data_IF_566234675819
#
_entry.id   IF_566234675819
#
_cell.length_a   1.000
_cell.length_b   1.000
_cell.length_c   1.000
_cell.angle_alpha   90.00
_cell.angle_beta   90.00
_cell.angle_gamma   90.00
#
_symmetry.space_group_name_H-M   'P 1'
#
loop_
_entity.id
_entity.type
_entity.pdbx_description
1 polymer ?
#
# COMPACT_ATOMS: atom_id res chain seq x y z
N UNK A 1 -20.43 13.19 17.16
CA UNK A 1 -21.26 12.06 17.36
C UNK A 1 -22.03 11.71 15.91
N UNK A 2 -22.02 12.50 15.24
CA UNK A 2 -22.82 12.82 13.75
C UNK A 2 -22.11 11.46 13.03
N UNK A 3 -20.18 11.92 12.90
CA UNK A 3 -19.53 10.73 12.23
C UNK A 3 -19.48 9.23 12.36
N UNK A 4 -19.89 8.56 13.66
CA UNK A 4 -20.57 7.60 14.09
C UNK A 4 -21.40 6.95 13.62
N UNK A 5 -22.29 7.55 13.18
CA UNK A 5 -23.49 7.69 12.93
C UNK A 5 -23.64 7.35 11.15
N UNK A 6 -23.06 8.41 10.85
CA UNK A 6 -22.41 7.93 9.26
C UNK A 6 -21.70 6.62 9.04
N UNK A 7 -20.42 6.01 9.74
CA UNK A 7 -19.80 5.06 9.68
C UNK A 7 -20.44 3.68 9.85
N UNK A 8 -21.72 3.69 10.46
CA UNK A 8 -22.58 2.43 10.46
C UNK A 8 -23.72 2.45 9.10
N UNK A 9 -23.67 3.39 8.15
CA UNK A 9 -24.17 3.05 7.14
C UNK A 9 -23.44 2.79 5.85
N UNK A 10 -21.57 2.72 6.00
CA UNK A 10 -20.99 2.83 5.12
C UNK A 10 -19.92 1.33 5.85
N UNK A 11 -20.32 0.54 6.65
CA UNK A 11 -19.41 -0.44 6.74
C UNK A 11 -20.45 -1.59 6.97
N UNK A 12 -20.27 -2.78 6.76
CA UNK A 12 -21.03 -3.97 7.18
C UNK A 12 -19.94 -4.98 8.30
N UNK A 13 -20.43 -5.97 9.24
CA UNK A 13 -19.77 -6.54 9.91
C UNK A 13 -20.40 -8.12 9.41
N UNK A 14 -18.94 -8.77 9.85
CA UNK A 14 -19.68 -10.06 9.05
C UNK A 14 -19.24 -10.80 10.40
N UNK A 15 -20.15 -11.59 11.23
CA UNK A 15 -19.44 -12.57 12.39
C UNK A 15 -19.28 -13.80 11.54
N UNK A 16 -18.04 -14.81 11.94
CA UNK A 16 -18.15 -15.82 12.32
C UNK A 16 -16.05 -16.24 13.07
N UNK A 17 -16.70 -17.68 13.03
CA UNK A 17 -15.98 -18.17 13.43
C UNK A 17 -14.53 -19.35 13.41
N UNK A 18 -13.23 -18.40 13.31
CA UNK A 18 -11.76 -18.82 13.20
C UNK A 18 -12.04 -20.38 12.99
N UNK A 19 -12.09 -21.49 11.90
CA UNK A 19 -11.59 -22.95 12.03
C UNK A 19 -10.57 -23.28 12.69
N UNK A 20 -8.81 -22.52 12.15
CA UNK A 20 -8.17 -22.84 13.06
C UNK A 20 -7.98 -22.47 14.62
N UNK A 21 -8.34 -20.94 14.92
CA UNK A 21 -8.28 -21.11 16.57
C UNK A 21 -9.29 -21.13 17.43
N UNK A 22 -10.50 -21.50 16.82
CA UNK A 22 -12.10 -21.54 16.93
C UNK A 22 -12.64 -20.14 17.99
N UNK A 23 -11.59 -18.98 18.07
CA UNK A 23 -12.51 -17.89 18.69
C UNK A 23 -13.52 -17.36 17.53
N UNK A 24 -14.23 -16.70 18.15
CA UNK A 24 -15.68 -15.87 17.11
C UNK A 24 -14.33 -14.34 16.91
N UNK A 25 -14.90 -14.04 15.27
CA UNK A 25 -14.33 -12.80 14.90
C UNK A 25 -15.40 -12.34 13.83
N UNK A 26 -14.75 -11.27 13.95
CA UNK A 26 -15.70 -10.06 13.16
C UNK A 26 -14.77 -9.07 12.28
N UNK A 27 -15.45 -9.41 11.17
CA UNK A 27 -14.83 -9.18 9.40
C UNK A 27 -15.31 -7.67 9.63
N UNK A 28 -14.93 -6.04 9.12
CA UNK A 28 -15.38 -5.31 8.91
C UNK A 28 -15.07 -4.81 7.89
N UNK A 29 -15.99 -4.86 6.73
CA UNK A 29 -16.06 -4.47 5.29
C UNK A 29 -16.55 -3.00 5.12
N UNK A 30 -16.15 -2.40 4.79
CA UNK A 30 -16.86 -1.01 3.58
C UNK A 30 -18.02 -1.62 3.05
N UNK A 31 -19.06 -0.98 2.82
CA UNK A 31 -20.44 -1.33 1.90
C UNK A 31 -19.59 -1.95 -0.03
N UNK A 32 -19.08 -0.88 0.00
CA UNK A 32 -18.02 -0.06 -1.37
C UNK A 32 -17.20 -1.27 -2.09
N UNK A 33 -17.08 -2.15 -1.07
CA UNK A 33 -16.15 -2.93 -0.76
C UNK A 33 -16.89 -4.43 -0.95
N UNK A 34 -18.00 -4.66 -0.65
CA UNK A 34 -19.05 -5.75 -0.96
C UNK A 34 -19.46 -6.00 -2.56
N UNK A 35 -18.59 -6.81 -3.55
CA UNK A 35 -18.95 -6.90 -4.59
C UNK A 35 -20.13 -8.20 -4.88
N UNK A 36 -21.36 -7.34 -5.04
CA UNK A 36 -22.45 -8.03 -5.76
C UNK A 36 -22.03 -9.01 -6.62
N UNK A 37 -21.54 -10.03 -6.88
CA UNK A 37 -20.85 -10.72 -8.31
C UNK A 37 -22.71 -11.75 -8.22
N UNK A 38 -23.15 -12.21 -9.68
CA UNK A 38 -24.16 -13.31 -9.90
C UNK A 38 -24.06 -14.21 -8.70
N UNK A 39 -25.24 -14.58 -8.50
CA UNK A 39 -26.36 -15.73 -7.40
C UNK A 39 -25.49 -16.57 -7.34
N UNK A 40 -24.64 -16.86 -6.49
CA UNK A 40 -24.01 -17.93 -5.56
C UNK A 40 -22.40 -17.54 -5.84
N UNK A 41 -21.98 -16.71 -6.28
CA UNK A 41 -20.33 -16.16 -6.28
C UNK A 41 -20.34 -16.25 -4.62
N UNK A 42 -18.84 -16.52 -4.86
CA UNK A 42 -18.14 -16.37 -3.24
C UNK A 42 -17.52 -15.33 -3.47
N UNK A 43 -17.38 -13.82 -2.57
CA UNK A 43 -16.29 -12.51 -1.85
C UNK A 43 -15.07 -13.69 -1.16
N UNK A 44 -14.12 -12.96 -1.28
CA UNK A 44 -12.81 -13.53 -0.68
C UNK A 44 -12.46 -12.23 -0.16
N UNK A 45 -12.29 -11.95 1.41
CA UNK A 45 -12.16 -11.38 2.43
C UNK A 45 -10.76 -11.61 3.32
N UNK A 46 -9.91 -10.84 3.45
CA UNK A 46 -8.83 -11.47 4.72
C UNK A 46 -9.13 -10.84 6.21
N UNK A 47 -9.15 -11.50 7.24
CA UNK A 47 -8.76 -11.34 8.32
C UNK A 47 -7.74 -12.16 8.76
N UNK A 48 -6.65 -10.57 9.27
CA UNK A 48 -5.64 -10.96 10.02
C UNK A 48 -5.56 -11.30 11.65
N UNK A 49 -5.59 -12.08 12.06
CA UNK A 49 -5.10 -12.15 13.56
C UNK A 49 -4.30 -13.07 13.93
N UNK A 50 -3.85 -13.10 15.50
CA UNK A 50 -3.79 -13.81 16.51
C UNK A 50 -4.46 -14.87 16.80
N UNK A 51 -3.69 -16.39 15.87
CA UNK A 51 -4.54 -17.49 15.83
C UNK A 51 -4.32 -18.63 16.40
N UNK A 52 -3.76 -19.92 16.58
CA UNK A 52 -3.55 -20.86 17.02
C UNK A 52 -1.69 -20.17 17.73
N UNK A 53 -1.69 -20.85 18.98
CA UNK A 53 -0.18 -20.56 19.70
C UNK A 53 0.14 -19.17 19.59
N UNK A 54 -1.03 -17.70 19.52
CA UNK A 54 -0.99 -16.59 19.50
C UNK A 54 -0.16 -16.01 18.43
N UNK A 55 0.58 -17.05 17.21
CA UNK A 55 1.20 -16.48 16.09
C UNK A 55 -0.15 -15.72 15.10
N UNK A 56 0.18 -14.77 14.42
CA UNK A 56 -0.21 -14.16 13.07
C UNK A 56 -0.60 -14.96 12.31
N UNK A 57 -1.52 -14.83 11.68
CA UNK A 57 -2.20 -16.01 10.91
C UNK A 57 -3.14 -14.96 10.18
N UNK A 58 -3.24 -14.98 8.51
CA UNK A 58 -3.73 -14.10 7.23
C UNK A 58 -5.33 -15.52 6.97
N UNK A 59 -6.03 -14.92 7.21
CA UNK A 59 -7.72 -16.02 6.84
C UNK A 59 -8.23 -15.53 6.21
N UNK A 60 -8.18 -16.28 4.83
CA UNK A 60 -8.75 -15.70 3.90
C UNK A 60 -10.02 -16.78 3.82
N UNK A 61 -11.05 -15.76 4.04
CA UNK A 61 -12.97 -15.67 4.40
C UNK A 61 -13.19 -16.02 3.03
N UNK A 62 -13.43 -16.85 2.35
CA UNK A 62 -14.99 -16.87 1.57
C UNK A 62 -16.47 -16.83 1.66
N UNK A 63 -17.02 -15.55 1.44
CA UNK A 63 -18.13 -15.23 2.03
C UNK A 63 -19.01 -15.19 0.72
N UNK A 64 -20.37 -15.84 1.13
CA UNK A 64 -21.24 -15.56 0.22
C UNK A 64 -22.33 -14.55 -0.23
N UNK A 65 -23.23 -14.26 -0.71
CA UNK A 65 -24.11 -13.10 -0.93
C UNK A 65 -24.94 -12.75 0.52
N UNK A 66 -25.17 -13.68 1.49
CA UNK A 66 -25.94 -13.41 2.47
C UNK A 66 -24.92 -13.17 3.23
N UNK A 67 -23.94 -13.11 3.14
CA UNK A 67 -22.39 -12.36 4.15
C UNK A 67 -22.39 -13.73 5.24
N UNK A 68 -22.33 -14.86 4.84
CA UNK A 68 -21.86 -15.86 5.72
C UNK A 68 -20.77 -16.62 5.14
N UNK A 69 -19.43 -16.76 6.42
CA UNK A 69 -18.47 -17.54 5.70
C UNK A 69 -18.57 -18.94 6.03
N UNK A 70 -18.52 -19.02 4.50
CA UNK A 70 -18.76 -20.65 3.86
C UNK A 70 -17.23 -21.68 3.80
N UNK A 71 -16.30 -20.85 4.07
CA UNK A 71 -14.72 -21.72 3.42
C UNK A 71 -13.80 -20.39 4.30
N UNK A 72 -12.77 -21.14 5.05
CA UNK A 72 -11.60 -20.48 5.07
C UNK A 72 -10.33 -21.00 5.08
N UNK A 73 -9.21 -20.32 4.33
CA UNK A 73 -8.04 -20.84 3.96
C UNK A 73 -7.38 -19.68 4.77
N UNK A 74 -5.78 -20.31 5.41
CA UNK A 74 -5.25 -20.11 6.11
C UNK A 74 -3.54 -19.82 5.29
N UNK A 75 -3.11 -18.55 5.21
CA UNK A 75 -2.09 -17.89 5.17
C UNK A 75 -0.76 -17.76 6.36
N UNK A 76 0.54 -18.51 6.00
CA UNK A 76 1.03 -18.12 7.40
C UNK A 76 2.13 -17.23 6.57
N UNK A 77 2.55 -16.43 7.93
CA UNK A 77 3.36 -15.79 8.00
C UNK A 77 5.21 -16.20 7.43
N UNK A 78 5.95 -15.58 6.99
CA UNK A 78 7.06 -16.46 6.59
C UNK A 78 8.19 -16.11 8.11
N UNK A 79 8.15 -15.58 8.73
CA UNK A 79 8.93 -15.77 10.04
C UNK A 79 9.09 -16.83 10.62
N UNK A 80 8.04 -18.01 10.47
CA UNK A 80 7.85 -19.47 11.14
C UNK A 80 8.72 -20.63 10.85
N UNK A 81 9.82 -19.80 9.68
CA UNK A 81 11.02 -20.94 9.25
C UNK A 81 10.59 -22.17 8.46
N UNK A 82 9.15 -21.69 7.44
CA UNK A 82 8.12 -22.63 7.33
C UNK A 82 8.61 -22.45 5.69
N UNK A 83 8.86 -23.96 5.17
CA UNK A 83 9.13 -23.92 3.54
C UNK A 83 7.83 -23.57 2.86
N UNK A 84 7.38 -23.01 1.83
CA UNK A 84 6.29 -22.75 1.18
C UNK A 84 5.29 -23.93 0.39
N UNK A 85 6.23 -24.61 0.43
CA UNK A 85 5.71 -26.33 -0.11
C UNK A 85 4.63 -26.95 0.92
N UNK A 86 4.50 -26.29 2.24
CA UNK A 86 3.96 -27.08 3.50
C UNK A 86 2.54 -26.03 3.26
N UNK A 87 2.32 -25.28 2.10
CA UNK A 87 0.74 -24.62 2.74
C UNK A 87 -0.37 -25.08 1.65
N UNK A 88 -0.59 -26.53 2.64
CA UNK A 88 -1.51 -27.84 1.66
C UNK A 88 -2.06 -27.78 0.20
N UNK A 89 -1.45 -28.37 -0.49
CA UNK A 89 -2.48 -29.46 -0.77
C UNK A 89 -1.61 -30.15 -1.76
N UNK A 90 -1.06 -31.21 -1.79
CA UNK A 90 -0.19 -32.60 -2.08
C UNK A 90 0.20 -33.90 -1.10
N UNK A 91 -1.59 -34.03 -0.63
CA UNK A 91 -1.55 -35.68 -0.31
C UNK A 91 -2.97 -36.11 -0.74
N UNK A 92 -3.07 -36.36 -2.40
CA UNK A 92 -4.29 -37.05 -2.68
C UNK A 92 -4.96 -37.94 -1.59
N UNK A 93 -5.35 -38.05 -0.55
CA UNK A 93 -5.98 -38.49 0.02
C UNK A 93 -7.84 -38.71 -0.38
N UNK A 94 -7.70 -40.03 -1.09
CA UNK A 94 -9.07 -40.16 -1.98
C UNK A 94 -10.58 -40.60 -1.26
N UNK A 95 -10.11 -39.45 0.18
CA UNK A 95 -11.56 -39.56 0.93
C UNK A 95 -11.45 -37.69 1.29
N UNK A 96 -11.73 -36.66 0.53
CA UNK A 96 -11.32 -35.71 0.97
C UNK A 96 -13.10 -35.40 1.02
N UNK A 97 -13.01 -35.02 2.51
CA UNK A 97 -14.71 -34.95 2.83
C UNK A 97 -15.84 -33.89 2.49
N UNK A 98 -14.38 -32.87 1.81
CA UNK A 98 -15.30 -31.43 1.15
C UNK A 98 -16.15 -31.47 -0.10
N UNK A 99 -15.59 -32.65 -0.82
CA UNK A 99 -15.94 -33.08 -2.33
C UNK A 99 -17.95 -33.37 -1.99
N UNK A 100 -18.18 -34.18 -0.52
CA UNK A 100 -19.09 -34.74 -0.33
C UNK A 100 -20.35 -33.62 -0.31
N UNK A 101 -19.91 -32.24 -0.23
CA UNK A 101 -21.10 -31.04 0.36
C UNK A 101 -20.42 -30.30 -0.99
N UNK A 102 -19.95 -30.31 -2.31
CA UNK A 102 -20.30 -29.37 -3.40
C UNK A 102 -19.24 -28.13 -2.31
N UNK A 103 -18.65 -27.95 -1.70
CA UNK A 103 -17.99 -27.31 -1.27
C UNK A 103 -16.23 -26.83 -2.13
N UNK A 104 -16.69 -25.63 -2.47
CA UNK A 104 -15.42 -25.36 -4.00
C UNK A 104 -13.95 -25.43 -2.63
N UNK A 105 -13.41 -26.69 -3.24
CA UNK A 105 -11.72 -26.56 -2.26
C UNK A 105 -10.75 -25.78 -3.30
N UNK A 106 -10.26 -25.30 -1.85
CA UNK A 106 -9.11 -23.52 -2.04
C UNK A 106 -8.41 -24.68 -3.01
N UNK A 107 -8.08 -24.33 -4.48
CA UNK A 107 -7.14 -25.01 -5.37
C UNK A 107 -6.01 -24.12 -4.92
N UNK A 108 -4.89 -25.05 -4.13
CA UNK A 108 -3.50 -24.13 -4.25
C UNK A 108 -3.54 -22.86 -5.16
N UNK A 109 -3.19 -21.95 -5.26
CA UNK A 109 -3.40 -20.85 -5.94
C UNK A 109 -1.27 -20.48 -6.41
N UNK A 110 -0.75 -21.13 -7.05
CA UNK A 110 0.07 -20.80 -7.84
C UNK A 110 0.00 -19.44 -7.59
N UNK A 111 1.40 -18.40 -7.74
CA UNK A 111 1.30 -16.99 -7.22
C UNK A 111 0.90 -16.96 -8.81
N UNK A 112 0.40 -15.58 -8.74
CA UNK A 112 -0.03 -14.91 -10.43
C UNK A 112 1.01 -14.10 -10.44
N UNK A 113 1.46 -14.12 -11.69
CA UNK A 113 2.70 -13.36 -12.06
C UNK A 113 2.43 -12.19 -12.79
N UNK A 114 2.34 -10.86 -12.35
CA UNK A 114 1.88 -9.74 -13.30
C UNK A 114 3.00 -9.27 -13.72
N UNK A 115 3.50 -8.67 -14.56
CA UNK A 115 4.49 -7.84 -15.15
C UNK A 115 3.87 -6.17 -15.58
N UNK A 116 4.61 -5.66 -14.83
CA UNK A 116 4.03 -4.26 -14.71
C UNK A 116 4.61 -3.56 -15.48
N UNK A 117 3.85 -2.40 -16.58
CA UNK A 117 4.54 -1.43 -17.34
C UNK A 117 4.61 -0.62 -16.49
N UNK A 118 5.66 0.20 -16.76
CA UNK A 118 6.05 1.50 -16.62
C UNK A 118 5.99 2.99 -17.22
N UNK A 119 5.60 4.08 -16.84
CA UNK A 119 5.55 5.06 -17.47
C UNK A 119 6.92 5.44 -18.47
N UNK A 120 7.96 5.32 -17.55
CA UNK A 120 9.57 5.43 -17.85
C UNK A 120 10.05 4.47 -19.08
N UNK A 121 10.87 4.49 -19.96
CA UNK A 121 11.06 3.68 -20.60
C UNK A 121 12.70 3.05 -20.47
N UNK A 122 13.23 3.74 -19.35
CA UNK A 122 14.42 3.31 -18.57
C UNK A 122 14.21 3.79 -16.73
N UNK A 123 14.68 2.97 -16.06
CA UNK A 123 15.39 3.58 -15.00
C UNK A 123 16.58 4.11 -14.45
N UNK A 124 16.66 5.19 -13.61
CA UNK A 124 17.83 5.15 -13.36
C UNK A 124 18.46 4.85 -12.31
N UNK A 125 18.14 4.23 -11.51
CA UNK A 125 18.53 4.45 -10.29
C UNK A 125 18.30 2.33 -9.63
N UNK A 126 17.50 2.29 -10.08
CA UNK A 126 16.48 0.54 -9.61
C UNK A 126 16.82 -0.04 -11.47
N UNK A 127 17.37 -1.23 -10.76
CA UNK A 127 17.28 -2.46 -12.34
C UNK A 127 16.38 -2.97 -12.38
N UNK A 128 15.19 -3.46 -11.25
CA UNK A 128 14.03 -3.72 -10.90
C UNK A 128 13.53 -3.89 -9.63
N UNK A 129 12.27 -4.20 -9.38
CA UNK A 129 11.54 -4.79 -8.01
C UNK A 129 10.64 -5.34 -8.58
N UNK A 130 10.70 -6.63 -7.35
CA UNK A 130 9.82 -7.71 -7.51
C UNK A 130 8.85 -7.01 -6.10
N UNK A 131 7.65 -7.58 -5.94
CA UNK A 131 6.49 -7.97 -4.78
C UNK A 131 5.96 -8.58 -4.69
N UNK A 132 5.95 -9.72 -3.77
CA UNK A 132 5.31 -10.70 -3.55
C UNK A 132 4.33 -10.51 -2.54
N UNK A 133 3.68 -11.09 -2.91
CA UNK A 133 1.94 -10.56 -2.08
C UNK A 133 1.88 -11.96 -1.76
N UNK A 134 1.56 -12.34 -0.72
CA UNK A 134 1.10 -13.70 0.00
C UNK A 134 -0.30 -13.71 0.66
N UNK A 135 -1.01 -12.42 0.30
CA UNK A 135 -2.91 -11.92 1.02
C UNK A 135 -2.91 -11.70 -0.06
N UNK A 136 -2.76 -11.41 -1.45
CA UNK A 136 -3.66 -11.55 -2.57
C UNK A 136 -3.12 -12.65 -3.25
N UNK A 137 -2.32 -13.34 -3.33
CA UNK A 137 -1.26 -14.57 -4.28
C UNK A 137 -1.04 -14.17 -5.72
N UNK A 138 -0.41 -12.68 -5.34
CA UNK A 138 0.31 -12.05 -6.53
C UNK A 138 1.81 -11.67 -6.63
N UNK A 139 2.43 -12.12 -7.44
CA UNK A 139 3.95 -11.70 -7.84
C UNK A 139 3.82 -10.32 -9.05
N UNK A 140 4.35 -9.25 -8.40
CA UNK A 140 4.36 -7.57 -9.32
C UNK A 140 6.11 -7.96 -9.57
N UNK A 141 6.28 -7.56 -10.63
CA UNK A 141 7.59 -7.85 -11.51
C UNK A 141 7.54 -6.14 -12.33
N UNK A 142 8.38 -5.50 -11.90
CA UNK A 142 8.90 -4.63 -12.49
C UNK A 142 10.26 -4.67 -13.29
N UNK A 143 10.63 -4.18 -14.46
CA UNK A 143 11.79 -3.97 -14.93
C UNK A 143 12.21 -5.69 -14.26
N UNK A 144 14.01 -5.91 -14.46
CA UNK A 144 14.55 -6.89 -14.61
C UNK A 144 14.99 -7.30 -13.21
N UNK A 145 14.52 -8.42 -13.16
CA UNK A 145 15.09 -9.66 -11.61
C UNK A 145 17.00 -9.86 -11.92
N UNK A 146 17.21 -8.51 -12.31
CA UNK A 146 18.77 -8.62 -11.84
C UNK A 146 19.18 -7.19 -11.73
N UNK A 147 20.40 -7.03 -10.93
CA UNK A 147 21.41 -5.99 -10.71
C UNK A 147 22.79 -6.31 -9.65
N UNK A 148 22.93 -5.45 -9.54
CA UNK A 148 24.41 -5.09 -8.60
C UNK A 148 24.26 -5.45 -7.14
N UNK A 149 23.04 -4.64 -6.48
CA UNK A 149 22.84 -4.82 -5.18
C UNK A 149 21.56 -5.36 -5.21
N UNK A 150 21.32 -6.52 -4.30
CA UNK A 150 20.46 -7.43 -4.00
C UNK A 150 19.96 -6.59 -2.65
N UNK A 151 18.41 -6.13 -2.36
CA UNK A 151 17.74 -6.13 -0.96
C UNK A 151 16.56 -6.41 -0.87
N UNK A 152 16.56 -7.62 0.09
CA UNK A 152 15.33 -8.36 0.28
C UNK A 152 14.96 -7.97 1.77
N UNK A 153 13.53 -7.37 1.97
CA UNK A 153 12.67 -7.39 2.86
C UNK A 153 11.53 -7.71 3.08
N UNK A 154 11.37 -8.24 4.07
CA UNK A 154 9.93 -8.88 4.70
C UNK A 154 9.44 -7.96 5.51
N UNK A 155 7.99 -7.62 5.44
CA UNK A 155 6.79 -6.65 6.03
C UNK A 155 7.18 -7.11 7.67
N UNK A 156 6.55 -6.28 7.99
CA UNK A 156 6.59 -6.73 9.64
C UNK A 156 5.82 -7.35 9.82
N UNK A 157 4.32 -7.96 9.27
CA UNK A 157 3.56 -9.11 9.67
C UNK A 157 3.99 -10.40 9.15
N UNK A 158 4.60 -10.34 7.62
CA UNK A 158 5.32 -11.13 7.25
C UNK A 158 4.79 -11.76 5.88
N UNK A 159 3.41 -10.83 5.09
CA UNK A 159 2.80 -11.81 4.26
C UNK A 159 3.27 -10.53 2.45
N UNK A 160 4.13 -10.14 2.84
CA UNK A 160 5.11 -9.34 1.72
C UNK A 160 6.35 -9.68 1.96
N UNK A 161 6.70 -9.68 0.72
CA UNK A 161 8.08 -10.27 0.08
C UNK A 161 8.87 -8.83 -0.96
N UNK A 162 9.23 -8.02 -0.63
CA UNK A 162 9.96 -7.18 -2.08
C UNK A 162 11.43 -7.34 -1.53
N UNK A 163 12.16 -7.52 -3.33
CA UNK A 163 13.27 -7.77 -3.64
C UNK A 163 13.47 -6.45 -4.67
N UNK A 164 14.20 -5.28 -4.24
CA UNK A 164 14.73 -4.31 -4.90
C UNK A 164 15.99 -4.75 -5.13
N UNK A 165 16.34 -4.36 -7.23
CA UNK A 165 17.80 -4.49 -7.22
C UNK A 165 18.35 -3.34 -7.75
N UNK A 166 19.19 -2.63 -7.15
CA UNK A 166 19.93 -1.25 -7.56
C UNK A 166 21.01 -1.85 -8.65
N UNK A 167 20.63 -0.69 -9.45
CA UNK A 167 22.10 -0.36 -10.68
C UNK A 167 23.93 -0.31 -9.84
N UNK A 168 24.19 -0.72 -10.72
CA UNK A 168 26.00 -0.55 -10.32
C UNK A 168 26.57 0.48 -9.64
N UNK A 169 25.89 1.54 -11.08
CA UNK A 169 26.55 2.83 -10.39
C UNK A 169 25.67 3.32 -9.06
N UNK A 170 24.45 3.59 -9.17
CA UNK A 170 23.93 3.61 -7.90
C UNK A 170 24.67 3.09 -6.46
N UNK A 171 24.53 1.74 -6.96
CA UNK A 171 25.05 0.79 -5.47
C UNK A 171 26.62 1.55 -5.37
N UNK A 172 27.12 1.86 -6.33
CA UNK A 172 28.31 2.46 -6.21
C UNK A 172 28.63 3.55 -5.67
N UNK A 173 27.86 4.63 -5.87
CA UNK A 173 27.53 5.84 -5.29
C UNK A 173 26.71 5.80 -3.86
N UNK A 174 26.09 4.80 -3.53
CA UNK A 174 25.62 4.29 -2.17
C UNK A 174 26.83 4.05 -1.22
N UNK A 175 27.57 3.01 -1.78
CA UNK A 175 28.34 2.73 -1.10
C UNK A 175 29.59 3.62 -0.70
N UNK A 176 29.84 4.71 -1.47
CA UNK A 176 30.84 5.88 -1.91
C UNK A 176 30.72 6.76 -1.04
N UNK A 177 29.38 7.03 -0.72
CA UNK A 177 28.48 8.01 0.38
C UNK A 177 28.92 7.63 1.93
N UNK A 178 28.51 6.31 1.83
CA UNK A 178 28.76 6.02 3.22
C UNK A 178 30.30 5.92 3.73
N UNK A 179 30.56 5.29 2.75
CA UNK A 179 32.27 5.42 3.32
C UNK A 179 32.92 6.81 3.42
N UNK A 180 32.52 8.17 2.97
CA UNK A 180 33.11 9.09 3.41
C UNK A 180 32.48 9.65 4.45
N UNK A 181 31.49 9.10 5.22
CA UNK A 181 30.40 9.38 6.29
C UNK A 181 30.93 8.84 7.58
N UNK A 182 31.91 7.43 7.13
CA UNK A 182 31.93 6.70 8.16
C UNK A 182 33.34 7.29 8.58
N UNK A 183 33.81 7.71 7.76
CA UNK A 183 35.27 8.22 7.67
C UNK A 183 35.49 10.00 8.96
N UNK A 184 34.63 10.19 8.38
CA UNK A 184 34.11 11.64 9.01
C UNK A 184 33.43 11.82 10.26
N UNK A 185 32.69 10.72 10.75
CA UNK A 185 31.38 11.01 11.47
C UNK A 185 31.74 9.52 12.55
N UNK A 186 32.55 8.24 12.30
CA UNK A 186 32.37 7.30 12.85
C UNK A 186 31.05 6.66 12.77
N UNK A 187 30.14 7.00 12.26
CA UNK A 187 29.05 5.74 12.46
C UNK A 187 29.05 4.38 11.75
N UNK A 188 28.16 4.14 12.92
CA UNK A 188 28.39 2.55 13.01
C UNK A 188 27.03 2.15 11.85
N UNK A 189 26.32 2.74 11.14
CA UNK A 189 25.28 1.94 9.97
C UNK A 189 25.67 1.57 8.71
N UNK A 190 24.82 0.75 8.41
CA UNK A 190 25.41 0.23 7.06
C UNK A 190 25.12 0.98 5.92
N UNK A 191 26.18 0.62 4.60
CA UNK A 191 25.98 1.46 3.58
C UNK A 191 24.21 1.77 2.75
N UNK A 192 23.77 0.69 3.02
CA UNK A 192 22.26 0.44 2.45
C UNK A 192 21.16 0.64 3.48
N UNK A 193 21.24 1.14 4.81
CA UNK A 193 20.29 1.21 5.99
C UNK A 193 19.24 2.34 5.56
N UNK A 194 19.48 3.31 5.01
CA UNK A 194 18.32 4.18 4.19
C UNK A 194 17.29 3.26 3.03
N UNK A 195 18.39 3.14 2.10
CA UNK A 195 17.69 2.22 0.66
C UNK A 195 16.81 1.02 1.99
N UNK A 196 17.29 0.80 2.87
CA UNK A 196 16.48 -0.91 3.12
C UNK A 196 15.48 -0.02 4.13
N UNK A 197 15.41 0.83 4.99
CA UNK A 197 14.36 1.74 4.89
C UNK A 197 13.46 2.00 4.36
N UNK A 198 13.16 2.38 2.77
CA UNK A 198 12.08 2.88 1.92
C UNK A 198 11.75 1.83 1.70
N UNK A 199 12.10 0.29 1.54
CA UNK A 199 11.85 -0.96 0.82
C UNK A 199 10.79 -1.25 2.12
N UNK A 200 11.59 -1.58 3.31
CA UNK A 200 10.77 -1.52 4.92
C UNK A 200 9.38 -1.01 4.73
N UNK A 201 9.39 0.13 4.67
CA UNK A 201 8.19 0.96 4.86
C UNK A 201 7.59 0.63 3.84
N UNK A 202 7.65 0.30 2.27
CA UNK A 202 6.58 0.28 1.61
C UNK A 202 6.22 -1.21 1.95
N UNK A 203 6.99 -2.33 2.38
CA UNK A 203 5.98 -3.79 2.57
C UNK A 203 5.44 -3.58 3.85
N UNK A 204 5.84 -2.79 4.61
CA UNK A 204 4.45 -2.61 5.95
C UNK A 204 3.48 -2.03 5.18
N UNK A 205 3.82 -0.69 4.40
CA UNK A 205 2.23 -0.13 4.34
C UNK A 205 1.74 -0.64 3.21
N UNK A 206 2.28 -1.68 2.19
CA UNK A 206 1.22 -2.39 1.33
C UNK A 206 0.68 -3.64 1.74
N UNK A 207 1.35 -4.31 2.90
CA UNK A 207 0.66 -5.22 4.26
C UNK A 207 -0.39 -4.84 4.69
N UNK A 208 -0.40 -3.75 4.98
CA UNK A 208 -1.89 -2.80 5.63
C UNK A 208 -2.95 -2.06 4.58
N UNK A 209 -2.74 -2.42 3.27
CA UNK A 209 -3.45 -1.65 2.14
C UNK A 209 -4.82 -3.19 1.86
N UNK A 210 -5.80 -2.56 1.59
CA UNK A 210 -7.20 -3.40 2.03
C UNK A 210 -6.71 -3.89 0.21
N UNK A 211 -7.03 -3.43 -0.84
CA UNK A 211 -6.74 -3.95 -2.05
C UNK A 211 -5.47 -2.94 -2.88
N UNK A 212 -4.39 -4.09 -3.83
CA UNK A 212 -3.95 -3.75 -4.23
C UNK A 212 -3.76 -3.73 -5.45
N UNK A 213 -4.22 -2.26 -5.98
CA UNK A 213 -4.41 -2.19 -7.53
C UNK A 213 -3.55 -1.78 -8.40
N UNK A 214 -3.35 -2.34 -9.20
CA UNK A 214 -2.01 -2.61 -10.60
C UNK A 214 -1.76 -1.35 -10.63
N UNK A 215 -2.70 -0.74 -10.76
CA UNK A 215 -2.63 0.83 -11.03
C UNK A 215 -1.24 1.91 -10.24
N UNK A 216 -1.24 1.72 -9.01
CA UNK A 216 -0.55 2.44 -8.45
C UNK A 216 0.86 1.83 -8.80
N UNK A 217 1.44 0.45 -9.01
CA UNK A 217 2.98 0.20 -9.27
C UNK A 217 3.87 1.05 -10.03
N UNK A 218 3.67 1.31 -11.17
CA UNK A 218 4.24 2.23 -12.04
C UNK A 218 4.71 3.37 -11.22
N UNK A 219 3.81 4.01 -10.54
CA UNK A 219 4.03 5.49 -9.27
C UNK A 219 4.98 5.22 -8.47
N UNK A 220 4.86 3.89 -7.54
CA UNK A 220 5.62 3.52 -6.54
C UNK A 220 7.44 3.04 -7.25
N UNK A 221 7.26 2.55 -8.21
CA UNK A 221 8.48 2.41 -9.16
C UNK A 221 9.47 3.68 -9.66
N UNK A 222 8.52 4.45 -10.54
CA UNK A 222 9.19 5.70 -10.05
C UNK A 222 9.83 6.60 -9.27
N UNK A 223 8.80 7.02 -8.36
CA UNK A 223 8.80 7.58 -6.53
C UNK A 223 10.08 6.63 -6.05
N UNK A 224 10.11 5.92 -6.49
CA UNK A 224 11.37 5.02 -5.29
C UNK A 224 12.56 4.98 -6.50
N UNK A 225 12.64 5.03 -7.86
CA UNK A 225 13.73 5.53 -8.61
C UNK A 225 14.34 6.90 -8.51
N UNK A 226 13.36 7.72 -8.20
CA UNK A 226 13.76 9.26 -7.90
C UNK A 226 14.61 9.33 -6.71
N UNK A 227 13.93 8.51 -5.62
CA UNK A 227 14.50 9.10 -4.21
C UNK A 227 15.37 7.82 -3.57
N UNK A 228 15.75 6.84 -3.81
CA UNK A 228 16.00 5.40 -3.11
C UNK A 228 16.90 6.03 -2.76
N UNK A 229 17.97 6.95 -3.18
CA UNK A 229 19.07 6.70 -2.62
C UNK A 229 19.51 8.16 -1.56
N UNK A 230 18.04 8.88 -1.32
CA UNK A 230 17.74 10.37 -0.07
C UNK A 230 17.67 9.11 1.00
N UNK A 231 17.55 10.00 1.88
CA UNK A 231 17.31 9.55 3.10
C UNK A 231 15.63 9.40 2.86
N UNK A 232 15.55 8.37 3.88
CA UNK A 232 13.73 8.23 4.13
C UNK A 232 12.97 8.99 5.16
N UNK A 233 13.08 10.18 5.02
CA UNK A 233 12.79 11.00 6.05
C UNK A 233 10.63 11.03 5.98
N UNK A 234 10.45 11.77 7.31
CA UNK A 234 8.80 11.62 7.60
C UNK A 234 8.03 12.14 6.52
N UNK A 235 8.67 13.50 5.62
CA UNK A 235 8.05 13.88 4.65
C UNK A 235 7.86 12.82 3.17
N UNK A 236 8.77 12.50 3.35
CA UNK A 236 8.87 11.63 2.14
C UNK A 236 8.42 9.75 2.31
N UNK A 237 8.38 9.62 3.08
CA UNK A 237 7.58 8.59 3.48
C UNK A 237 5.92 8.96 3.65
N UNK A 238 5.44 10.16 3.85
CA UNK A 238 4.24 10.11 3.81
C UNK A 238 4.11 10.10 2.29
N UNK A 239 4.52 11.06 1.53
CA UNK A 239 4.46 11.31 -0.18
C UNK A 239 4.26 9.62 -0.43
N UNK A 240 5.05 8.67 -0.18
CA UNK A 240 5.24 7.20 -0.33
C UNK A 240 3.72 7.11 -0.14
N UNK A 241 3.19 7.07 1.56
CA UNK A 241 2.07 6.60 1.87
C UNK A 241 1.07 6.92 0.71
N UNK A 242 1.05 8.42 0.40
CA UNK A 242 0.01 8.67 -0.30
C UNK A 242 0.29 8.20 -1.42
N UNK A 243 0.80 7.87 -2.18
CA UNK A 243 1.24 7.16 -3.76
C UNK A 243 0.22 6.20 -3.64
N UNK A 244 0.72 5.28 -2.40
CA UNK A 244 0.05 3.60 -1.96
C UNK A 244 -1.39 3.85 -1.76
N UNK A 245 -1.87 5.05 -1.58
CA UNK A 245 -2.89 4.86 -1.35
C UNK A 245 -3.75 5.84 -2.40
N UNK A 246 -3.29 6.26 -3.52
CA UNK A 246 -4.06 7.29 -4.33
C UNK A 246 -5.07 6.63 -4.86
N UNK A 247 -5.83 5.47 -4.97
CA UNK A 247 -7.15 5.00 -5.85
C UNK A 247 -8.16 4.65 -4.75
N UNK A 248 -7.35 4.84 -3.43
CA UNK A 248 -8.69 4.66 -2.30
C UNK A 248 -8.95 5.85 -1.25
N UNK A 249 -7.75 6.67 -1.28
CA UNK A 249 -7.77 7.65 -0.25
C UNK A 249 -8.64 9.18 -0.35
N UNK A 250 -9.32 9.47 0.12
CA UNK A 250 -10.16 10.93 -0.03
C UNK A 250 -9.72 11.75 0.44
N UNK A 251 -8.87 12.97 -0.78
CA UNK A 251 -9.16 14.36 -0.16
C UNK A 251 -9.87 14.96 0.44
N UNK A 252 -9.66 16.10 1.38
CA UNK A 252 -11.19 16.49 1.98
C UNK A 252 -10.42 17.49 2.28
N UNK A 253 -10.86 18.78 1.95
CA UNK A 253 -10.67 19.76 2.46
C UNK A 253 -12.22 20.72 2.93
N UNK A 254 -12.47 22.07 2.91
CA UNK A 254 -13.51 22.68 3.81
C UNK A 254 -13.47 24.17 3.37
N UNK A 255 -13.91 25.19 3.38
CA UNK A 255 -13.75 26.89 3.19
C UNK A 255 -13.00 27.13 4.36
N UNK A 256 -13.00 27.09 5.26
CA UNK A 256 -11.76 27.46 6.43
C UNK A 256 -10.64 27.03 6.33
N UNK A 257 -10.21 25.39 5.91
CA UNK A 257 -8.87 25.30 5.62
C UNK A 257 -8.81 26.13 4.05
N UNK A 258 -9.46 26.72 3.40
CA UNK A 258 -8.83 27.22 2.32
C UNK A 258 -8.75 28.61 2.78
N UNK A 259 -9.26 29.62 3.28
CA UNK A 259 -9.20 30.82 4.75
C UNK A 259 -8.06 30.92 5.28
N UNK A 260 -7.44 29.65 5.63
CA UNK A 260 -6.31 29.31 6.56
C UNK A 260 -4.94 29.48 5.68
N UNK A 261 -5.12 28.79 4.41
CA UNK A 261 -3.97 28.88 3.55
C UNK A 261 -4.02 29.93 2.98
N UNK A 262 -4.84 30.68 2.10
CA UNK A 262 -4.89 31.77 1.96
C UNK A 262 -4.07 33.10 2.94
N UNK A 263 -4.56 32.73 4.41
CA UNK A 263 -3.82 33.67 5.62
C UNK A 263 -2.00 32.91 5.57
N UNK A 264 -2.15 31.84 5.14
CA UNK A 264 -0.72 31.56 5.33
C UNK A 264 0.03 31.94 4.38
N UNK A 265 -0.62 31.87 3.46
CA UNK A 265 0.55 32.34 1.79
C UNK A 265 0.19 33.89 2.38
N UNK A 266 -0.43 35.03 3.08
CA UNK A 266 -0.15 36.59 3.00
C UNK A 266 0.55 36.72 3.69
N UNK A 267 1.09 35.90 5.22
CA UNK A 267 2.03 35.92 5.41
C UNK A 267 3.51 35.26 5.64
N UNK A 268 3.53 34.41 4.69
CA UNK A 268 4.86 33.37 4.94
C UNK A 268 5.48 33.83 3.24
N UNK A 269 4.73 34.79 2.38
CA UNK A 269 5.15 34.74 0.63
C UNK A 269 4.58 36.00 0.61
N UNK A 270 4.98 37.04 1.56
CA UNK A 270 5.33 38.83 0.78
C UNK A 270 5.70 38.99 -0.14
N UNK A 271 6.82 38.28 -0.74
CA UNK A 271 7.54 38.91 -1.86
C UNK A 271 7.69 37.18 -2.67
N UNK A 272 6.67 36.99 -3.51
CA UNK A 272 6.68 35.75 -4.35
C UNK A 272 7.48 36.00 -5.94
N UNK A 273 8.16 35.07 -5.82
CA UNK A 273 9.02 34.81 -7.57
C UNK A 273 7.63 34.68 -8.53
N UNK A 274 7.96 34.21 -9.75
CA UNK A 274 6.87 34.05 -10.65
C UNK A 274 6.64 32.34 -10.14
N UNK A 275 7.78 31.33 -9.56
CA UNK A 275 7.12 29.94 -9.43
C UNK A 275 7.04 29.68 -8.37
N UNK A 276 6.95 30.44 -7.24
CA UNK A 276 6.18 30.42 -6.15
C UNK A 276 4.80 30.83 -6.69
N UNK A 277 4.05 31.74 -7.20
CA UNK A 277 2.92 32.19 -7.43
C UNK A 277 2.34 30.61 -8.06
N UNK A 278 3.53 30.10 -9.39
CA UNK A 278 2.47 29.13 -9.62
C UNK A 278 1.86 28.26 -8.99
N UNK A 279 2.92 27.46 -8.04
CA UNK A 279 3.08 26.75 -7.16
C UNK A 279 1.73 26.86 -6.31
N UNK A 280 1.25 28.20 -5.84
CA UNK A 280 0.28 28.50 -5.09
C UNK A 280 -0.96 28.49 -5.62
N UNK A 281 -0.73 28.93 -6.90
CA UNK A 281 -2.16 28.22 -7.71
C UNK A 281 -2.42 27.15 -8.11
N UNK A 282 -1.21 26.46 -8.22
CA UNK A 282 -1.96 24.52 -8.18
C UNK A 282 -2.56 23.92 -7.01
N UNK A 283 -1.55 24.58 -5.83
CA UNK A 283 -1.92 24.49 -4.40
C UNK A 283 -3.54 24.55 -3.75
N UNK A 284 -3.96 25.85 -4.17
CA UNK A 284 -5.34 26.66 -4.01
C UNK A 284 -6.35 25.62 -5.57
N UNK A 285 -5.96 25.47 -6.45
CA UNK A 285 -6.65 24.47 -7.36
C UNK A 285 -7.05 23.07 -6.73
N UNK A 286 -5.84 22.32 -6.30
CA UNK A 286 -6.21 21.23 -5.71
C UNK A 286 -7.51 21.17 -4.71
N UNK A 287 -6.93 22.35 -3.64
CA UNK A 287 -7.56 22.76 -2.28
C UNK A 287 -9.11 22.83 -2.85
N UNK A 288 -9.63 24.01 -3.81
CA UNK A 288 -10.74 24.04 -4.41
C UNK A 288 -11.47 22.52 -4.74
N UNK A 289 -10.92 22.07 -5.44
CA UNK A 289 -11.56 20.69 -5.83
C UNK A 289 -11.24 19.61 -5.08
N UNK A 290 -10.91 19.69 -3.73
CA UNK A 290 -10.84 18.78 -1.98
C UNK A 290 -12.75 18.63 -1.44
N UNK A 291 -13.09 20.65 -1.70
CA UNK A 291 -13.86 21.02 -0.93
C UNK A 291 -15.24 20.06 -1.06
N UNK A 292 -15.35 19.54 0.31
CA UNK A 292 -16.64 18.68 0.49
C UNK A 292 -16.61 17.16 -0.25
N UNK A 293 -15.30 17.18 -0.73
CA UNK A 293 -14.99 15.74 -1.19
C UNK A 293 -15.36 14.72 -0.84
N UNK A 294 -16.41 13.70 -1.12
CA UNK A 294 -16.93 12.70 -0.73
C UNK A 294 -16.69 10.90 -1.20
N UNK A 295 -16.06 11.29 -2.63
CA UNK A 295 -16.39 10.39 -3.73
C UNK A 295 -14.66 10.01 -4.88
N UNK A 296 -14.60 11.49 -4.83
CA UNK A 296 -12.98 11.55 -5.59
C UNK A 296 -11.95 11.25 -4.82
N UNK A 297 -11.14 10.16 -5.40
CA UNK A 297 -9.85 9.34 -4.96
C UNK A 297 -8.34 10.71 -5.29
N UNK A 298 -7.23 10.64 -4.95
CA UNK A 298 -6.41 11.08 -4.82
C UNK A 298 -6.25 11.38 -6.32
N UNK A 299 -6.19 10.17 -6.72
CA UNK A 299 -6.02 9.73 -8.52
C UNK A 299 -7.02 10.56 -9.32
N UNK A 300 -8.13 10.07 -8.57
CA UNK A 300 -9.13 11.11 -9.50
C UNK A 300 -8.99 12.72 -9.66
N UNK A 301 -8.68 13.25 -8.60
CA UNK A 301 -8.43 14.51 -8.52
C UNK A 301 -7.44 14.99 -9.19
N UNK A 302 -5.86 13.97 -9.43
CA UNK A 302 -5.12 14.36 -10.73
C UNK A 302 -5.24 13.87 -11.92
N UNK A 303 -6.49 13.26 -11.74
CA UNK A 303 -6.87 13.48 -13.54
C UNK A 303 -7.47 14.34 -13.66
N UNK A 304 -8.34 14.98 -12.83
CA UNK A 304 -9.54 15.91 -12.83
C UNK A 304 -8.46 17.38 -12.80
N UNK A 305 -7.16 17.45 -12.11
CA UNK A 305 -6.74 18.33 -12.65
C UNK A 305 -5.96 18.98 -14.23
N UNK A 306 -5.33 19.76 -14.70
CA UNK A 306 -4.50 20.23 -15.71
C UNK A 306 -3.49 20.72 -15.32
N UNK A 307 -3.66 21.33 -13.92
CA UNK A 307 -2.59 22.49 -13.68
C UNK A 307 -0.98 21.67 -13.12
N UNK A 308 -1.16 20.51 -13.53
CA UNK A 308 0.39 19.47 -12.79
C UNK A 308 0.39 18.35 -13.89
N UNK A 309 1.38 19.03 -14.59
CA UNK A 309 1.93 18.00 -15.42
C UNK A 309 2.79 16.06 -14.96
N UNK A 310 3.13 16.55 -13.85
CA UNK A 310 3.53 15.02 -13.33
C UNK A 310 2.69 14.42 -11.89
N UNK A 311 2.59 13.40 -11.64
CA UNK A 311 1.76 12.67 -10.50
C UNK A 311 2.68 12.94 -9.38
N UNK A 312 4.41 13.26 -9.47
CA UNK A 312 5.54 13.34 -8.13
C UNK A 312 5.07 14.34 -7.80
N UNK A 313 4.98 15.91 -8.49
CA UNK A 313 5.05 16.62 -8.19
C UNK A 313 3.32 17.30 -7.60
N UNK A 314 2.47 16.75 -8.39
CA UNK A 314 0.94 16.50 -7.86
C UNK A 314 1.32 16.13 -5.67
N UNK A 315 1.91 14.99 -5.90
CA UNK A 315 1.96 14.19 -4.24
C UNK A 315 2.77 15.16 -3.56
N UNK A 316 3.66 15.93 -4.17
CA UNK A 316 4.35 16.77 -3.25
C UNK A 316 3.26 17.69 -3.12
N UNK A 317 2.85 18.65 -3.61
CA UNK A 317 1.36 19.20 -3.20
C UNK A 317 0.35 18.52 -2.68
N UNK A 318 -0.30 17.77 -2.64
CA UNK A 318 -0.79 17.18 -1.52
C UNK A 318 0.00 16.29 -0.30
N UNK A 319 0.87 16.21 -0.25
CA UNK A 319 1.42 16.54 1.07
C UNK A 319 1.76 17.19 1.82
N UNK A 320 2.48 18.49 0.94
CA UNK A 320 2.40 19.80 1.84
C UNK A 320 1.13 20.46 2.43
N UNK A 321 -0.12 20.47 2.03
CA UNK A 321 -1.56 20.21 1.86
C UNK A 321 -1.76 19.69 3.62
N UNK A 322 -1.30 18.40 3.17
CA UNK A 322 -1.83 17.45 4.58
C UNK A 322 -0.94 18.03 5.59
N UNK A 323 0.02 18.26 5.76
CA UNK A 323 1.08 18.46 6.75
C UNK A 323 0.36 19.55 7.07
N UNK A 324 0.33 20.50 6.57
CA UNK A 324 -0.05 21.93 7.06
C UNK A 324 -1.64 22.11 7.61
N UNK A 325 -2.17 20.75 7.37
CA UNK A 325 -3.67 20.65 7.99
C UNK A 325 -4.70 21.60 7.12
N UNK A 326 -4.22 21.77 5.85
CA UNK A 326 -5.09 22.62 4.91
C UNK A 326 -5.54 21.21 3.94
N UNK A 327 -5.29 20.05 3.79
CA UNK A 327 -5.99 19.17 3.25
C UNK A 327 -5.99 17.70 4.52
N UNK A 328 -7.28 17.42 4.68
CA UNK A 328 -7.08 16.16 5.35
C UNK A 328 -7.35 14.78 4.54
N UNK A 329 -6.55 13.74 4.55
CA UNK A 329 -6.71 12.30 3.38
C UNK A 329 -6.86 11.47 4.79
N UNK A 330 -8.25 10.81 4.53
CA UNK A 330 -8.79 9.52 4.66
C UNK A 330 -8.19 8.34 3.97
N UNK A 331 -7.72 7.37 4.26
CA UNK A 331 -7.52 6.21 3.98
C UNK A 331 -8.36 5.18 4.72
N UNK A 332 -8.37 3.79 3.37
CA UNK A 332 -8.66 2.64 4.08
C UNK A 332 -7.26 1.68 4.18
N UNK A 333 -7.53 1.60 5.55
CA UNK A 333 -6.39 0.21 6.29
C UNK A 333 -7.12 -0.48 6.71
N UNK A 334 -6.42 -1.51 6.67
CA UNK A 334 -6.08 -3.05 7.80
C UNK A 334 -5.97 -1.98 9.19
N UNK A 335 -7.01 -1.25 10.30
CA UNK A 335 -6.43 -1.48 11.59
C UNK A 335 -5.78 -2.43 11.99
N UNK A 336 -4.87 -2.24 12.99
CA UNK A 336 -4.08 -3.61 13.04
C UNK A 336 -5.03 -3.38 15.08
N UNK A 337 -5.47 -4.85 15.36
CA UNK A 337 -6.00 -4.43 16.40
C UNK A 337 -4.80 -5.34 17.58
#
# INVERSE_FOLDING_TARGET
MIILKQASETITLIHYQCNYCKKRRKLIIPKLLIKSEKEGALSQYIDIHRCINDEFSSIICFIDNNLVVRSQARVKATHAGYEPDRDLTEKNNNENPFLVFNIPLPQSKTFVEKVVKTFLSTFKKIEGLTIKDRLRNTIFKIAKQDGEKHIHVISRLGFLEIDLYLKKETAQEVYNQWRKKKKKEKIRSFPYDDVRRWIQELANELESVVTLDEEIMPYIAEYLDLNITSKADELALLKLALILHMTISLPISNEQQIQDFIKYIETNYQKMNSDDIQDVKHQRTILELCVNNITKTIKDIFMEQNSVDNFVDFIEIISFLSENNFLTVYKLKFEDY
#
